data_IF_466416292752
#
_entry.id   IF_466416292752
#
_cell.length_a   1.000
_cell.length_b   1.000
_cell.length_c   1.000
_cell.angle_alpha   90.00
_cell.angle_beta   90.00
_cell.angle_gamma   90.00
#
_symmetry.space_group_name_H-M   'P 1'
#
loop_
_entity.id
_entity.type
_entity.pdbx_description
1 polymer ?
#
# COMPACT_ATOMS: atom_id res chain seq x y z
N UNK A 1 3.92 25.22 -10.37
CA UNK A 1 2.90 24.95 -10.08
C UNK A 1 3.38 24.42 -8.61
N UNK A 2 2.88 25.00 -6.86
CA UNK A 2 3.68 24.64 -6.10
C UNK A 2 2.49 23.53 -5.93
N UNK A 3 3.20 22.07 -5.38
CA UNK A 3 2.89 20.81 -5.11
C UNK A 3 2.07 20.68 -3.66
N UNK A 4 0.96 20.59 -3.80
CA UNK A 4 0.06 21.33 -2.47
C UNK A 4 0.33 19.52 -1.62
N UNK A 5 0.79 18.45 -1.93
CA UNK A 5 1.49 17.59 -1.33
C UNK A 5 2.80 17.51 -1.77
N UNK A 6 3.26 17.71 -0.21
CA UNK A 6 4.70 17.24 -0.33
C UNK A 6 5.27 16.01 0.10
N UNK A 7 4.03 14.63 -0.16
CA UNK A 7 3.94 13.74 -0.05
C UNK A 7 4.93 12.97 -1.28
N UNK A 8 5.86 12.42 -1.52
CA UNK A 8 6.47 11.54 -2.66
C UNK A 8 5.89 10.36 -2.31
N UNK A 9 5.25 10.43 -3.60
CA UNK A 9 4.61 9.24 -4.27
C UNK A 9 5.67 8.10 -3.98
N UNK A 10 5.27 7.15 -2.94
CA UNK A 10 6.05 6.16 -2.54
C UNK A 10 5.80 4.90 -3.33
N UNK A 11 6.69 3.87 -3.59
CA UNK A 11 6.39 2.84 -4.57
C UNK A 11 7.53 1.19 -3.68
N UNK A 12 6.36 0.40 -4.19
CA UNK A 12 7.08 -0.99 -4.38
C UNK A 12 7.42 -1.95 -4.77
N UNK A 13 8.27 -2.85 -5.44
CA UNK A 13 8.70 -4.08 -5.81
C UNK A 13 7.70 -4.86 -5.79
N UNK A 14 7.09 -5.45 -6.67
CA UNK A 14 6.65 -7.09 -6.52
C UNK A 14 6.85 -8.17 -7.93
N UNK A 15 6.58 -9.30 -7.70
CA UNK A 15 6.42 -10.00 -9.26
C UNK A 15 5.26 -11.09 -8.91
N UNK A 16 4.16 -10.04 -8.31
CA UNK A 16 2.93 -11.06 -8.28
C UNK A 16 1.92 -11.54 -9.67
N UNK A 17 2.68 -10.63 -10.64
CA UNK A 17 2.13 -11.36 -11.88
C UNK A 17 3.23 -12.06 -12.62
N UNK A 18 4.05 -12.63 -11.89
CA UNK A 18 5.00 -13.59 -12.18
C UNK A 18 6.50 -13.03 -12.96
N UNK A 19 6.54 -11.48 -13.28
CA UNK A 19 7.84 -10.40 -13.16
C UNK A 19 7.78 -9.65 -12.43
N UNK A 20 8.92 -9.09 -12.30
CA UNK A 20 9.35 -8.10 -10.90
C UNK A 20 9.06 -6.80 -11.79
N UNK A 21 7.75 -6.07 -11.05
CA UNK A 21 7.39 -4.82 -11.34
C UNK A 21 7.26 -3.63 -9.96
N UNK A 22 7.12 -2.62 -10.20
CA UNK A 22 7.10 -1.47 -9.47
C UNK A 22 5.40 -0.97 -9.15
N UNK A 23 5.23 -1.63 -8.62
CA UNK A 23 3.54 -0.42 -7.87
C UNK A 23 3.83 0.57 -6.95
N UNK A 24 3.18 1.92 -7.60
CA UNK A 24 2.83 2.97 -6.88
C UNK A 24 1.84 2.83 -5.69
N UNK A 25 2.35 3.17 -4.39
CA UNK A 25 1.02 3.56 -3.40
C UNK A 25 0.80 4.59 -3.62
N UNK A 26 -0.76 4.56 -4.16
CA UNK A 26 -1.53 5.56 -4.23
C UNK A 26 -3.17 5.50 -3.83
N UNK A 27 -3.96 6.00 -3.56
CA UNK A 27 -5.17 6.46 -3.09
C UNK A 27 -6.43 6.25 -4.19
N UNK A 28 -5.71 5.91 -5.49
CA UNK A 28 -6.54 5.90 -6.62
C UNK A 28 -7.24 3.93 -6.22
N UNK A 29 -6.29 3.57 -5.19
CA UNK A 29 -7.06 1.71 -5.20
C UNK A 29 -8.16 1.91 -4.46
N UNK A 30 -8.48 2.97 -3.61
CA UNK A 30 -10.01 2.63 -3.24
C UNK A 30 -10.98 3.53 -4.19
N UNK A 31 -11.22 3.89 -5.18
CA UNK A 31 -12.01 4.17 -6.33
C UNK A 31 -11.83 2.71 -6.69
N UNK A 32 -10.74 2.28 -6.98
CA UNK A 32 -11.15 0.68 -8.12
C UNK A 32 -11.84 -0.26 -6.81
N UNK A 33 -11.56 -0.02 -5.61
CA UNK A 33 -12.19 -1.15 -4.76
C UNK A 33 -13.83 -0.40 -4.75
N UNK A 34 -14.36 0.49 -4.65
CA UNK A 34 -15.27 1.00 -4.71
C UNK A 34 -16.26 0.58 -6.16
N UNK A 35 -15.21 1.13 -7.33
CA UNK A 35 -15.81 0.64 -8.75
C UNK A 35 -16.26 -0.76 -8.94
N UNK A 36 -15.09 -1.50 -8.33
CA UNK A 36 -14.99 -2.98 -9.13
C UNK A 36 -15.64 -3.83 -7.82
N UNK A 37 -15.92 -3.82 -5.99
CA UNK A 37 -16.37 -4.61 -5.52
C UNK A 37 -17.43 -3.75 -4.50
N UNK A 38 -17.77 -3.01 -4.83
CA UNK A 38 -18.95 -2.16 -4.04
C UNK A 38 -18.12 -1.65 -2.26
N UNK A 39 -16.72 -1.94 -2.23
CA UNK A 39 -15.69 -1.90 -1.02
C UNK A 39 -15.60 -0.38 -0.96
N UNK A 40 -15.85 0.16 0.04
CA UNK A 40 -15.44 1.21 0.78
C UNK A 40 -14.48 0.40 1.67
N UNK A 41 -13.14 2.22 2.49
CA UNK A 41 -12.28 1.29 3.13
C UNK A 41 -12.57 0.65 4.51
N UNK A 42 -13.77 1.32 5.20
CA UNK A 42 -14.55 0.68 6.53
C UNK A 42 -15.38 -1.06 6.20
N UNK A 43 -15.64 -1.42 4.82
CA UNK A 43 -16.07 -2.49 4.02
C UNK A 43 -15.06 -3.33 4.19
N UNK A 44 -14.14 -2.92 3.57
CA UNK A 44 -12.72 -3.64 3.13
C UNK A 44 -12.32 -3.89 4.74
N UNK A 45 -12.10 -3.27 5.93
CA UNK A 45 -12.09 -3.50 7.23
C UNK A 45 -12.16 -4.92 7.64
N UNK A 46 -13.66 -4.39 7.41
CA UNK A 46 -14.84 -5.59 7.50
C UNK A 46 -14.17 -7.10 7.03
N UNK A 47 -14.45 -7.05 5.68
CA UNK A 47 -14.17 -7.93 4.83
C UNK A 47 -12.77 -8.75 5.26
N UNK A 48 -11.83 -8.00 5.79
CA UNK A 48 -10.43 -8.78 6.07
C UNK A 48 -10.75 -9.47 7.49
N UNK A 49 -11.88 -9.38 8.24
CA UNK A 49 -11.66 -10.34 9.29
C UNK A 49 -12.93 -11.19 8.78
N UNK A 50 -13.76 -11.65 7.88
CA UNK A 50 -14.36 -12.12 7.84
C UNK A 50 -13.88 -13.26 6.51
N UNK A 51 -13.45 -12.93 5.37
CA UNK A 51 -12.75 -13.52 4.43
C UNK A 51 -11.37 -12.72 3.63
N UNK A 52 -10.59 -13.05 4.82
CA UNK A 52 -9.19 -12.03 4.32
C UNK A 52 -8.46 -12.39 3.46
N UNK A 53 -8.55 -13.80 2.71
CA UNK A 53 -7.65 -13.80 1.32
C UNK A 53 -8.56 -13.46 0.43
N UNK A 54 -9.70 -13.66 0.52
CA UNK A 54 -10.62 -12.68 -1.06
C UNK A 54 -10.46 -11.57 -0.87
N UNK A 55 -10.52 -10.49 0.41
CA UNK A 55 -10.27 -9.38 0.14
C UNK A 55 -9.01 -8.98 0.21
N UNK A 56 -7.86 -10.11 0.90
CA UNK A 56 -6.65 -8.98 -0.10
C UNK A 56 -6.51 -9.35 -1.77
N UNK A 57 -7.08 -10.11 -2.09
CA UNK A 57 -6.79 -10.69 -3.79
C UNK A 57 -7.62 -9.25 -4.37
N UNK A 58 -9.10 -8.81 -3.45
CA UNK A 58 -9.66 -7.81 -4.40
C UNK A 58 -8.62 -6.71 -3.97
N UNK A 59 -8.28 -6.30 -3.04
CA UNK A 59 -6.92 -5.45 -2.94
C UNK A 59 -6.00 -5.21 -3.89
N UNK A 60 -5.57 -6.48 -4.23
CA UNK A 60 -4.22 -6.68 -4.97
C UNK A 60 -4.39 -6.28 -6.65
N UNK A 61 -6.00 -6.47 -7.13
CA UNK A 61 -6.50 -6.43 -8.18
C UNK A 61 -6.68 -4.61 -8.65
N UNK A 62 -7.17 -4.22 -7.14
CA UNK A 62 -7.53 -2.35 -7.12
C UNK A 62 -6.10 -1.47 -7.57
N UNK A 63 -5.03 -2.37 -6.42
CA UNK A 63 -3.92 -1.73 -7.25
C UNK A 63 -3.36 -1.85 -8.06
N UNK A 64 -3.47 -3.19 -9.30
CA UNK A 64 -3.12 -3.90 -9.93
C UNK A 64 -3.56 -2.47 -11.41
N UNK A 65 -5.34 -2.31 -10.96
CA UNK A 65 -5.80 -0.90 -11.52
C UNK A 65 -5.41 0.16 -11.87
N UNK A 66 -5.25 0.14 -10.18
CA UNK A 66 -4.68 2.09 -9.73
C UNK A 66 -3.40 2.25 -10.62
N UNK A 67 -2.37 1.21 -11.28
CA UNK A 67 -1.37 1.22 -11.58
C UNK A 67 -1.03 1.21 -12.91
N UNK A 68 -2.25 1.22 -13.47
CA UNK A 68 -2.41 1.16 -14.82
C UNK A 68 -3.14 -0.38 -16.00
N UNK A 69 -2.71 -1.23 -14.55
CA UNK A 69 -2.55 -2.78 -15.57
C UNK A 69 -3.90 -3.04 -16.03
N UNK A 70 -4.60 -3.80 -16.84
CA UNK A 70 -5.96 -4.09 -16.83
C UNK A 70 -5.79 -5.87 -16.78
N UNK A 71 -6.35 -6.28 -15.64
CA UNK A 71 -6.19 -6.98 -15.04
C UNK A 71 -7.92 -7.22 -14.50
N UNK A 72 -8.30 -8.50 -14.32
CA UNK A 72 -9.03 -9.00 -13.31
C UNK A 72 -9.78 -9.59 -12.14
N UNK A 73 -10.67 -9.68 -11.56
CA UNK A 73 -10.04 -10.73 -9.95
C UNK A 73 -10.18 -11.88 -10.30
N UNK A 74 -10.79 -12.54 -11.06
CA UNK A 74 -10.94 -13.96 -11.83
C UNK A 74 -9.30 -14.30 -11.75
N UNK A 75 -8.66 -13.35 -13.05
CA UNK A 75 -7.23 -13.28 -13.44
C UNK A 75 -6.31 -13.78 -11.94
N UNK A 76 -6.67 -12.60 -10.99
CA UNK A 76 -5.72 -12.31 -10.28
C UNK A 76 -5.98 -13.67 -9.22
N UNK A 77 -7.20 -14.11 -8.77
CA UNK A 77 -7.24 -15.03 -8.20
C UNK A 77 -7.04 -16.37 -8.19
N UNK A 78 -7.00 -16.57 -9.62
CA UNK A 78 -6.81 -17.92 -10.37
C UNK A 78 -4.83 -17.63 -10.47
N UNK A 79 -3.94 -17.26 -10.17
CA UNK A 79 -2.93 -17.11 -10.47
C UNK A 79 -1.85 -16.75 -9.40
N UNK A 80 -2.90 -16.45 -8.52
CA UNK A 80 -2.27 -15.78 -6.92
C UNK A 80 -2.28 -16.75 -5.75
N UNK A 81 -1.30 -17.01 -5.28
CA UNK A 81 -1.32 -17.77 -3.77
C UNK A 81 -1.53 -17.28 -2.60
N UNK A 82 -2.28 -17.18 -1.68
CA UNK A 82 -2.94 -16.79 -0.35
C UNK A 82 -1.92 -15.99 -0.34
N UNK A 83 -0.50 -16.58 -0.30
CA UNK A 83 1.01 -15.72 0.49
C UNK A 83 1.33 -14.81 -0.49
N UNK A 84 1.14 -14.95 -1.57
CA UNK A 84 1.62 -13.93 -2.36
C UNK A 84 0.67 -12.06 -2.49
N UNK A 85 -0.53 -12.58 -2.03
CA UNK A 85 -1.89 -11.78 -2.07
C UNK A 85 -1.40 -11.01 -0.38
N UNK A 86 -1.10 -11.91 0.42
CA UNK A 86 -0.42 -11.40 1.52
C UNK A 86 0.50 -10.70 2.03
N UNK A 87 1.40 -11.65 0.90
CA UNK A 87 2.43 -10.43 0.84
C UNK A 87 2.45 -8.91 0.03
N UNK A 88 1.88 -8.95 -1.21
CA UNK A 88 1.65 -7.68 -1.55
C UNK A 88 0.99 -6.98 -0.92
N UNK A 89 -0.32 -7.62 -0.01
CA UNK A 89 -1.12 -6.83 0.83
C UNK A 89 0.13 -5.49 2.07
N UNK A 90 1.00 -6.56 2.82
CA UNK A 90 1.71 -5.91 3.69
C UNK A 90 2.98 -5.09 2.79
N UNK A 91 3.49 -5.36 1.69
CA UNK A 91 4.55 -4.96 1.06
C UNK A 91 3.76 -3.15 0.66
N UNK A 92 2.43 -2.79 0.30
CA UNK A 92 1.82 -1.99 -0.11
C UNK A 92 1.42 -1.22 1.14
N UNK A 93 0.96 -1.55 2.54
CA UNK A 93 1.08 -0.91 3.93
C UNK A 93 1.89 -0.87 4.85
N UNK A 94 3.24 -1.88 4.29
CA UNK A 94 4.28 -1.00 4.92
C UNK A 94 5.07 0.17 4.51
N UNK A 95 4.73 0.11 3.14
CA UNK A 95 5.21 1.56 2.12
C UNK A 95 4.78 2.62 2.69
N UNK A 96 2.88 2.60 2.33
CA UNK A 96 2.44 3.42 2.98
C UNK A 96 2.54 4.32 4.65
N UNK A 97 2.64 3.14 5.20
CA UNK A 97 2.61 3.64 6.35
C UNK A 97 4.03 4.11 7.50
N UNK A 98 4.81 3.66 6.70
CA UNK A 98 6.72 3.68 7.08
C UNK A 98 7.01 5.13 7.02
N UNK A 99 7.04 6.05 7.62
CA UNK A 99 7.77 7.09 7.34
C UNK A 99 9.11 6.96 6.44
N UNK A 100 9.53 8.01 5.87
CA UNK A 100 10.79 7.19 4.69
C UNK A 100 11.54 7.91 5.63
N UNK A 101 12.62 6.97 5.58
CA UNK A 101 13.84 6.72 6.61
C UNK A 101 14.55 7.95 6.73
N UNK A 102 14.21 9.30 5.68
CA UNK A 102 14.93 10.28 5.97
C UNK A 102 13.89 10.96 6.94
N UNK A 103 12.78 10.60 7.24
CA UNK A 103 11.82 11.48 8.39
C UNK A 103 11.91 10.26 9.66
N UNK A 104 12.90 9.91 9.61
CA UNK A 104 13.19 9.13 10.94
C UNK A 104 14.53 9.60 11.29
N UNK A 105 15.08 9.75 10.33
CA UNK A 105 16.34 10.55 11.01
C UNK A 105 16.32 11.93 11.25
N UNK A 106 15.29 12.56 10.50
CA UNK A 106 15.44 13.59 11.32
C UNK A 106 14.76 14.10 12.59
N UNK A 107 13.84 13.22 12.82
CA UNK A 107 13.03 12.61 14.08
C UNK A 107 14.22 12.60 15.16
N UNK A 108 14.66 11.54 15.39
CA UNK A 108 16.26 10.83 15.58
C UNK A 108 17.43 12.67 16.18
N UNK A 109 17.38 13.38 14.83
CA UNK A 109 18.30 14.46 15.11
C UNK A 109 17.53 15.53 16.06
N UNK A 110 15.82 15.54 15.92
CA UNK A 110 14.93 16.10 16.97
C UNK A 110 15.42 15.93 18.33
N UNK A 111 15.07 14.37 18.35
CA UNK A 111 15.05 13.94 19.89
C UNK A 111 16.72 14.36 20.67
N UNK A 112 17.81 14.28 19.86
CA UNK A 112 19.13 13.71 20.16
C UNK A 112 19.35 15.63 20.62
N UNK A 113 18.63 16.52 20.26
CA UNK A 113 18.92 18.10 20.15
C UNK A 113 18.12 18.04 21.41
N UNK A 114 17.10 18.01 21.89
CA UNK A 114 16.28 18.04 22.88
C UNK A 114 17.07 17.64 24.02
N UNK A 115 17.47 16.11 23.72
CA UNK A 115 17.93 15.33 25.17
C UNK A 115 19.22 16.22 25.58
N UNK A 116 19.98 17.04 24.63
CA UNK A 116 20.99 17.11 24.78
C UNK A 116 20.87 19.17 25.70
N UNK A 117 19.55 19.53 25.07
CA UNK A 117 19.13 20.82 25.62
C UNK A 117 18.62 20.69 27.50
N UNK A 118 18.17 19.46 27.61
CA UNK A 118 17.69 19.24 28.86
C UNK A 118 18.55 18.98 29.74
N UNK A 119 20.33 18.63 29.46
CA UNK A 119 21.24 18.23 29.71
C UNK A 119 22.23 19.36 30.24
N UNK A 120 22.31 20.88 29.80
CA UNK A 120 22.75 21.87 29.88
C UNK A 120 22.22 23.08 30.87
#
# INVERSE_FOLDING_TARGET
>A
MSNIFKNTVKSFTSDITGEEKEYRVNNAVWIYMEELFDYTQSKFDEQLQTDGNTAMVKFATAVMKANGLDVTFEEVAENTTPYQAIKFYNDFFDIAFNPPVEDLKEKAKKTKAEVQKDKA
#
